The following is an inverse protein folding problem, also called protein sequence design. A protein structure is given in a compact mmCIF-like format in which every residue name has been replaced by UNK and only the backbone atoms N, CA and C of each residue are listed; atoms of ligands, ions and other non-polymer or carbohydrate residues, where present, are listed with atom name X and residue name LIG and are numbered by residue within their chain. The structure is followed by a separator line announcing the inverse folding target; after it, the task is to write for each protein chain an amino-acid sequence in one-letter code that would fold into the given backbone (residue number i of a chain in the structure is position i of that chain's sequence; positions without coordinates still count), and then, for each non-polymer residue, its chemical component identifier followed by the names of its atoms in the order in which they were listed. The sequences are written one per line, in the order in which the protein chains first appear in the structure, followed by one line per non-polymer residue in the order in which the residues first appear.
data_IF_847917490814
#
_entry.id   IF_847917490814
#
_cell.length_a   1.000
_cell.length_b   1.000
_cell.length_c   1.000
_cell.angle_alpha   90.00
_cell.angle_beta   90.00
_cell.angle_gamma   90.00
#
_symmetry.space_group_name_H-M   'P 1'
#
loop_
_entity.id
_entity.type
_entity.pdbx_description
1 polymer ?
#
# COMPACT_ATOMS: atom_id res chain seq x y z
N UNK A 1 -21.10 17.35 -2.89
CA UNK A 1 -20.43 15.92 -2.49
C UNK A 1 -20.03 15.16 -3.24
N UNK A 2 -18.64 14.80 -4.16
CA UNK A 2 -18.59 14.16 -5.27
C UNK A 2 -18.85 12.27 -4.25
N UNK A 3 -18.96 11.58 -5.65
CA UNK A 3 -19.42 9.90 -4.87
C UNK A 3 -17.95 9.18 -4.16
N UNK A 4 -17.01 9.86 -4.34
CA UNK A 4 -15.61 9.89 -3.89
C UNK A 4 -15.68 9.69 -2.53
N UNK A 5 -15.87 10.99 -1.88
CA UNK A 5 -16.18 11.18 -0.77
C UNK A 5 -17.42 10.37 0.52
N UNK A 6 -18.09 9.75 -0.36
CA UNK A 6 -18.93 8.78 0.74
C UNK A 6 -18.35 7.39 0.94
N UNK A 7 -17.71 7.30 -0.24
CA UNK A 7 -16.84 6.02 0.24
C UNK A 7 -16.02 5.90 1.40
N UNK A 8 -15.33 7.41 1.76
CA UNK A 8 -14.09 7.26 3.00
C UNK A 8 -15.02 7.16 4.01
N UNK A 9 -16.26 7.25 4.64
CA UNK A 9 -17.06 7.32 5.75
C UNK A 9 -17.17 5.54 6.06
N UNK A 10 -17.06 5.13 4.93
CA UNK A 10 -17.78 3.51 5.06
C UNK A 10 -17.07 2.70 5.90
N UNK A 11 -15.82 2.83 6.22
CA UNK A 11 -14.38 2.06 6.96
C UNK A 11 -14.45 0.49 6.19
N UNK A 12 -14.08 0.52 4.45
CA UNK A 12 -14.01 -0.50 4.34
C UNK A 12 -12.35 -0.18 4.50
N UNK A 13 -11.80 -1.52 4.55
CA UNK A 13 -10.14 -1.86 5.06
C UNK A 13 -9.81 -1.81 3.50
N UNK A 14 -9.58 -0.67 3.08
CA UNK A 14 -8.65 -0.24 1.56
C UNK A 14 -6.93 -1.22 2.02
N UNK A 15 -6.56 -2.03 1.17
CA UNK A 15 -5.56 -2.65 1.72
C UNK A 15 -4.80 -1.83 1.49
N UNK A 16 -3.67 -0.83 1.93
CA UNK A 16 -2.99 0.03 1.84
C UNK A 16 -2.06 -0.09 -0.07
N UNK A 17 -2.26 0.13 -0.53
CA UNK A 17 -1.34 -0.22 -2.23
C UNK A 17 -0.68 1.12 -1.89
N UNK A 18 0.58 1.03 -3.01
CA UNK A 18 1.32 2.16 -2.97
C UNK A 18 0.92 3.08 -3.95
N UNK A 19 0.86 4.61 -3.49
CA UNK A 19 0.51 5.43 -4.19
C UNK A 19 1.11 5.44 -5.29
N UNK A 20 1.90 4.88 -5.54
CA UNK A 20 3.22 5.78 -6.84
C UNK A 20 3.14 4.21 -7.53
N UNK A 21 3.35 3.10 -7.27
CA UNK A 21 3.66 1.78 -8.23
C UNK A 21 2.68 0.90 -7.94
N UNK A 22 1.48 1.61 -7.25
CA UNK A 22 0.17 0.57 -6.87
C UNK A 22 0.03 -0.68 -6.43
N UNK A 23 1.86 -1.02 -6.17
CA UNK A 23 2.02 -2.14 -5.34
C UNK A 23 0.93 -2.77 -4.30
N UNK A 24 0.06 -3.70 -4.62
CA UNK A 24 -1.48 -4.22 -3.28
C UNK A 24 -0.69 -5.50 -2.74
N UNK A 25 -1.58 -6.45 -2.11
CA UNK A 25 -1.33 -7.80 -1.76
C UNK A 25 -1.09 -8.60 -2.70
N UNK A 26 -0.08 -9.29 -2.73
CA UNK A 26 -0.02 -10.89 -3.70
C UNK A 26 -0.91 -12.25 -2.81
N UNK A 27 -1.82 -12.59 -3.59
CA UNK A 27 -2.64 -13.81 -3.43
C UNK A 27 -1.32 -14.95 -4.31
N UNK A 28 -1.56 -16.04 -3.07
CA UNK A 28 -1.05 -17.47 -3.56
C UNK A 28 -1.37 -18.53 -2.21
N UNK A 29 0.01 -19.78 -2.39
CA UNK A 29 -0.58 -20.71 -1.22
C UNK A 29 0.93 -20.41 -0.22
N UNK A 30 0.35 -20.80 0.90
CA UNK A 30 2.28 -21.49 1.78
C UNK A 30 2.24 -22.97 1.14
N UNK A 31 3.28 -23.47 1.06
CA UNK A 31 3.34 -24.53 1.13
C UNK A 31 4.23 -25.21 1.77
N UNK A 32 3.79 -26.01 2.79
CA UNK A 32 4.76 -26.96 3.72
C UNK A 32 5.84 -28.20 2.79
N UNK A 33 6.33 -28.43 3.85
CA UNK A 33 6.91 -29.91 3.52
C UNK A 33 6.70 -30.99 3.15
N UNK A 34 5.23 -30.95 3.47
CA UNK A 34 4.53 -32.11 2.72
C UNK A 34 3.48 -31.95 1.73
N UNK A 35 3.95 -30.67 1.02
CA UNK A 35 3.07 -30.43 -0.03
C UNK A 35 1.74 -29.97 0.24
N UNK A 36 1.37 -29.47 1.59
CA UNK A 36 0.16 -29.04 2.42
C UNK A 36 0.21 -27.61 1.54
N UNK A 37 -0.88 -27.38 0.45
CA UNK A 37 -1.04 -25.83 0.41
C UNK A 37 -2.08 -25.10 1.02
N UNK A 38 -1.62 -23.71 1.76
CA UNK A 38 -2.85 -23.25 1.75
C UNK A 38 -3.18 -22.04 1.60
N UNK A 39 -3.66 -21.56 1.56
CA UNK A 39 -4.44 -20.03 1.28
C UNK A 39 -3.57 -18.76 1.75
N UNK A 40 -2.78 -17.99 1.32
CA UNK A 40 -1.89 -17.35 2.28
C UNK A 40 -2.01 -15.49 1.13
N UNK A 41 -2.15 -14.59 1.85
CA UNK A 41 -1.95 -13.45 1.28
C UNK A 41 -0.67 -12.54 1.64
N UNK A 42 0.22 -11.88 0.98
CA UNK A 42 1.17 -11.61 1.05
C UNK A 42 1.16 -9.73 1.10
N UNK A 43 1.15 -9.06 2.46
CA UNK A 43 0.40 -7.72 2.26
C UNK A 43 2.38 -7.00 1.74
N UNK A 44 1.94 -6.62 1.04
CA UNK A 44 3.19 -5.36 0.55
C UNK A 44 3.71 -4.27 2.06
N UNK A 45 4.79 -4.05 1.71
CA UNK A 45 5.58 -3.20 2.73
C UNK A 45 5.05 -1.88 2.62
N UNK A 46 3.87 -1.54 2.41
CA UNK A 46 3.92 -0.11 2.74
C UNK A 46 4.01 0.45 3.51
N UNK A 47 4.39 1.97 3.91
CA UNK A 47 4.32 2.93 4.97
C UNK A 47 4.14 4.02 4.84
N UNK A 48 3.43 4.97 6.04
CA UNK A 48 2.47 5.79 5.81
C UNK A 48 3.63 7.17 5.94
N UNK A 49 4.26 7.92 5.13
CA UNK A 49 5.21 8.94 4.97
C UNK A 49 4.60 10.59 4.41
N UNK A 50 5.22 11.20 5.05
CA UNK A 50 5.46 12.30 4.80
C UNK A 50 5.80 12.83 3.67
N UNK A 51 5.17 13.39 2.15
CA UNK A 51 6.24 13.78 1.49
C UNK A 51 5.85 14.85 0.83
N UNK A 52 7.14 15.30 0.22
CA UNK A 52 7.14 16.68 -0.29
C UNK A 52 6.27 16.53 -1.58
N UNK A 53 5.45 17.48 -1.73
CA UNK A 53 4.49 17.76 -3.10
C UNK A 53 4.61 19.47 -3.30
N UNK A 54 4.59 20.00 -4.49
CA UNK A 54 4.60 20.98 -4.47
C UNK A 54 4.11 21.87 -3.98
N UNK A 55 3.10 21.65 -3.67
CA UNK A 55 2.26 22.91 -2.59
C UNK A 55 1.90 22.20 -1.26
N UNK A 56 3.34 22.00 -0.59
CA UNK A 56 3.25 21.35 0.46
C UNK A 56 3.57 20.10 1.17
N UNK A 57 3.40 19.57 2.37
CA UNK A 57 3.89 18.20 2.82
C UNK A 57 2.61 17.50 3.17
N UNK A 58 2.40 16.37 2.44
CA UNK A 58 1.22 15.07 2.33
C UNK A 58 1.71 14.14 2.82
N UNK A 59 0.68 13.19 3.92
CA UNK A 59 0.50 12.35 3.92
C UNK A 59 -0.14 11.08 3.39
N UNK A 60 0.75 10.16 2.50
CA UNK A 60 1.03 9.06 1.40
C UNK A 60 1.55 7.68 2.10
N UNK A 61 0.91 6.82 1.46
CA UNK A 61 1.20 5.46 1.56
C UNK A 61 1.94 4.98 0.69
N UNK A 62 3.42 4.97 1.10
CA UNK A 62 4.49 4.38 -0.39
C UNK A 62 5.11 3.07 0.59
N UNK A 63 5.40 2.60 -0.88
CA UNK A 63 6.38 1.25 -0.88
C UNK A 63 7.32 1.78 -0.22
N UNK A 64 7.96 0.43 0.41
CA UNK A 64 9.53 0.70 0.63
C UNK A 64 10.61 0.61 -0.42
N UNK A 65 10.37 -0.39 -1.55
CA UNK A 65 10.64 0.00 -3.20
C UNK A 65 10.98 1.20 -3.49
N UNK A 66 10.10 1.73 -3.48
CA UNK A 66 9.64 3.27 -3.82
C UNK A 66 10.44 4.04 -3.00
N UNK A 67 10.52 4.44 -1.74
CA UNK A 67 11.50 5.10 -1.04
C UNK A 67 13.08 4.51 -1.06
N UNK A 68 13.14 3.07 -1.71
CA UNK A 68 14.61 2.68 -1.70
C UNK A 68 15.14 3.29 -3.10
N UNK A 69 14.19 3.72 -4.00
CA UNK A 69 14.52 4.35 -5.24
C UNK A 69 14.14 5.22 -5.34
N UNK A 70 14.27 6.08 -4.29
CA UNK A 70 14.73 7.77 -4.47
C UNK A 70 12.88 8.56 -5.16
N UNK A 71 12.40 7.92 -5.68
CA UNK A 71 11.22 8.00 -6.37
C UNK A 71 10.63 9.31 -5.67
N UNK A 72 10.72 9.51 -4.06
CA UNK A 72 9.91 10.25 -3.38
C UNK A 72 10.76 10.94 -1.95
N UNK A 73 11.06 11.88 -2.02
CA UNK A 73 11.61 13.30 -1.19
C UNK A 73 10.31 13.19 0.47
N UNK A 74 11.21 12.73 1.18
CA UNK A 74 10.75 12.99 2.63
C UNK A 74 10.68 14.11 2.99
N UNK A 75 9.60 14.66 3.46
CA UNK A 75 9.21 16.15 4.31
C UNK A 75 9.86 16.61 4.78
#
# INVERSE_FOLDING_TARGET
MSLYDEFRLLGGAVMAKCAICEKGAHFGNNVSHSHRKTPKMWKSNVKSVRVKTEGGSKKMYVCTSCLKSGRVERA
#
